data_IF_958882462677
#
_entry.id   IF_958882462677
#
_cell.length_a   1.000
_cell.length_b   1.000
_cell.length_c   1.000
_cell.angle_alpha   90.00
_cell.angle_beta   90.00
_cell.angle_gamma   90.00
#
_symmetry.space_group_name_H-M   'P 1'
#
loop_
_entity.id
_entity.type
_entity.pdbx_description
1 polymer ?
#
# COMPACT_ATOMS: atom_id res chain seq x y z
N UNK A 1 13.51 -6.95 -19.59
CA UNK A 1 13.39 -6.43 -17.97
C UNK A 1 11.76 -7.21 -17.50
N UNK A 2 11.97 -6.43 -16.41
CA UNK A 2 10.90 -7.24 -15.27
C UNK A 2 10.14 -6.15 -14.67
N UNK A 3 8.38 -6.56 -15.06
CA UNK A 3 8.15 -5.48 -14.55
C UNK A 3 7.10 -5.49 -13.42
N UNK A 4 6.97 -4.66 -12.65
CA UNK A 4 6.74 -4.66 -11.24
C UNK A 4 5.30 -5.27 -11.30
N UNK A 5 4.89 -5.73 -10.53
CA UNK A 5 3.42 -6.26 -10.32
C UNK A 5 2.57 -4.98 -9.54
N UNK A 6 1.72 -4.76 -10.22
CA UNK A 6 0.85 -3.63 -9.69
C UNK A 6 0.13 -3.93 -8.10
N UNK A 7 -0.51 -3.82 -7.62
CA UNK A 7 -1.44 -4.03 -6.81
C UNK A 7 -3.09 -3.82 -7.47
N UNK A 8 -3.57 -4.54 -7.60
CA UNK A 8 -4.91 -4.34 -8.18
C UNK A 8 -5.91 -4.47 -6.73
N UNK A 9 -7.16 -3.92 -6.64
CA UNK A 9 -8.13 -4.41 -5.61
C UNK A 9 -9.50 -3.41 -6.10
N UNK A 10 -10.51 -3.94 -5.99
CA UNK A 10 -11.52 -3.48 -6.28
C UNK A 10 -11.73 -2.79 -7.24
N UNK A 11 -11.50 -3.39 -8.44
CA UNK A 11 -11.49 -2.26 -9.35
C UNK A 11 -10.26 -1.34 -9.82
N UNK A 12 -9.47 -0.87 -8.76
CA UNK A 12 -8.47 0.32 -9.23
C UNK A 12 -7.08 -0.72 -9.00
N UNK A 13 -6.14 -0.13 -10.16
CA UNK A 13 -4.68 -0.27 -10.36
C UNK A 13 -4.03 0.67 -9.89
N UNK A 14 -3.30 0.59 -8.77
CA UNK A 14 -2.47 1.37 -8.28
C UNK A 14 -0.93 1.62 -8.71
N UNK A 15 -0.20 2.95 -8.92
CA UNK A 15 0.72 2.82 -9.85
C UNK A 15 1.94 2.04 -8.56
N UNK A 16 3.12 2.14 -9.25
CA UNK A 16 4.34 1.26 -8.89
C UNK A 16 4.74 2.06 -7.30
N UNK A 17 4.24 3.22 -7.29
CA UNK A 17 4.83 3.79 -5.80
C UNK A 17 4.39 3.31 -4.69
N UNK A 18 3.34 2.64 -4.66
CA UNK A 18 2.53 1.47 -3.89
C UNK A 18 3.06 0.33 -3.72
N UNK A 19 3.39 -0.51 -2.73
CA UNK A 19 4.26 -1.16 -2.38
C UNK A 19 3.44 -2.11 -1.49
N UNK A 20 3.18 -3.71 -1.25
CA UNK A 20 3.17 -4.45 0.14
C UNK A 20 4.48 -5.78 -0.08
N UNK A 21 4.92 -5.49 1.54
CA UNK A 21 6.00 -6.75 1.42
C UNK A 21 5.90 -7.26 2.63
N UNK A 22 6.30 -8.33 2.47
CA UNK A 22 5.94 -9.30 4.05
C UNK A 22 7.23 -9.05 4.72
N UNK A 23 7.58 -8.73 5.61
CA UNK A 23 8.42 -8.51 6.92
C UNK A 23 8.12 -9.28 8.09
N UNK A 24 9.40 -9.73 8.52
CA UNK A 24 9.72 -10.66 9.70
C UNK A 24 10.37 -9.72 10.55
N UNK A 25 9.54 -8.78 11.46
CA UNK A 25 10.13 -8.10 12.20
C UNK A 25 9.92 -8.77 13.97
N UNK A 26 10.81 -9.49 13.81
CA UNK A 26 10.75 -10.09 15.33
C UNK A 26 9.34 -10.72 16.32
N UNK A 27 8.72 -11.21 14.69
CA UNK A 27 6.95 -11.60 15.91
C UNK A 27 7.69 -12.46 14.70
N UNK A 28 6.94 -13.60 15.42
CA UNK A 28 6.00 -15.16 15.45
C UNK A 28 5.82 -15.60 13.85
N UNK A 29 5.00 -14.62 12.89
CA UNK A 29 4.66 -14.45 12.05
C UNK A 29 4.94 -13.35 11.35
N UNK A 30 4.80 -13.66 10.16
CA UNK A 30 5.20 -12.28 9.63
C UNK A 30 4.19 -11.04 9.14
N UNK A 31 4.34 -9.96 8.68
CA UNK A 31 3.53 -8.88 9.04
C UNK A 31 3.70 -8.45 6.99
N UNK A 32 3.01 -7.72 6.77
CA UNK A 32 2.91 -7.23 5.40
C UNK A 32 2.58 -5.87 5.87
N UNK A 33 3.55 -5.29 5.08
CA UNK A 33 3.49 -3.41 5.42
C UNK A 33 3.39 -2.95 4.04
N UNK A 34 2.46 -1.91 4.32
CA UNK A 34 2.15 -0.78 2.94
C UNK A 34 2.99 0.22 2.82
N UNK A 35 3.91 0.53 2.13
CA UNK A 35 4.61 1.24 1.97
C UNK A 35 4.39 2.17 0.29
N UNK A 36 4.71 3.71 0.92
CA UNK A 36 4.53 4.47 -0.55
C UNK A 36 5.58 5.16 -1.13
N UNK A 37 6.19 5.43 -2.24
CA UNK A 37 7.22 5.59 -2.70
C UNK A 37 8.71 4.86 -1.76
N UNK A 38 8.72 3.75 -1.01
CA UNK A 38 9.47 2.95 -0.25
C UNK A 38 9.96 4.35 0.73
N UNK A 39 9.39 5.26 0.94
CA UNK A 39 9.83 5.59 2.01
C UNK A 39 8.85 5.91 3.11
N UNK A 40 7.37 6.25 2.68
CA UNK A 40 6.62 6.10 3.87
C UNK A 40 5.43 4.88 4.42
N UNK A 41 5.41 4.83 5.52
CA UNK A 41 4.99 3.27 6.04
C UNK A 41 3.84 3.55 5.86
N UNK A 42 3.03 2.88 5.58
CA UNK A 42 1.57 3.40 5.47
C UNK A 42 1.26 2.49 6.83
N UNK A 43 1.56 1.35 7.02
CA UNK A 43 0.89 0.29 8.60
C UNK A 43 1.35 -0.83 7.92
N UNK A 44 0.99 -1.47 8.84
CA UNK A 44 1.54 -3.18 9.70
C UNK A 44 0.33 -3.99 9.05
N UNK A 45 0.00 -4.90 8.59
CA UNK A 45 -1.28 -5.98 8.76
C UNK A 45 -0.87 -7.13 8.78
N UNK A 46 -1.87 -7.97 9.16
CA UNK A 46 -1.79 -9.43 8.94
C UNK A 46 -1.53 -9.78 7.91
N UNK A 47 -2.70 -9.83 7.06
CA UNK A 47 -3.27 -10.23 5.63
C UNK A 47 -2.62 -9.03 4.62
N UNK A 48 -2.39 -9.82 3.61
CA UNK A 48 -1.46 -8.89 2.30
C UNK A 48 -2.85 -7.74 1.88
N UNK A 49 -4.21 -8.07 1.68
CA UNK A 49 -5.38 -7.66 1.28
C UNK A 49 -5.64 -6.86 1.96
N UNK A 50 -5.32 -6.39 3.81
CA UNK A 50 -5.22 -5.31 4.77
C UNK A 50 -4.30 -4.34 3.67
N UNK A 51 -3.23 -4.69 3.55
CA UNK A 51 -2.23 -3.94 3.05
C UNK A 51 -2.53 -3.18 1.86
N UNK A 52 -3.17 -3.67 0.63
CA UNK A 52 -3.87 -3.24 -0.50
C UNK A 52 -4.26 -2.52 0.26
N UNK A 53 -5.68 -2.75 1.17
CA UNK A 53 -7.07 -1.81 1.31
C UNK A 53 -6.54 -0.66 1.90
N UNK A 54 -4.83 -0.31 2.26
CA UNK A 54 -4.68 0.84 2.88
C UNK A 54 -3.85 1.35 2.04
N UNK A 55 -3.32 0.82 0.99
CA UNK A 55 -2.54 1.75 -0.06
C UNK A 55 -4.11 2.62 -0.88
N UNK A 56 -5.16 1.84 -0.85
CA UNK A 56 -6.08 1.87 -1.90
C UNK A 56 -6.37 3.32 -1.27
N UNK A 57 -6.86 3.06 0.26
CA UNK A 57 -7.31 4.11 0.76
C UNK A 57 -6.27 5.46 1.34
N UNK A 58 -5.33 5.43 1.35
CA UNK A 58 -4.44 5.87 1.47
C UNK A 58 -4.34 7.02 -0.13
N UNK A 59 -4.54 6.36 -1.02
CA UNK A 59 -4.89 7.22 -2.92
C UNK A 59 -5.65 7.86 -2.45
N UNK A 60 -6.70 7.35 -2.30
CA UNK A 60 -8.10 8.31 -1.86
C UNK A 60 -7.99 9.13 -1.10
N UNK A 61 -7.27 9.09 -0.22
CA UNK A 61 -7.03 10.43 0.49
C UNK A 61 -6.18 11.48 0.12
N UNK A 62 -5.63 10.99 -0.55
CA UNK A 62 -4.68 12.08 -1.03
C UNK A 62 -5.43 12.90 -2.28
N UNK A 63 -5.95 12.35 -3.43
CA UNK A 63 -7.07 12.27 -4.28
C UNK A 63 -7.70 13.52 -3.37
N UNK A 64 -8.76 13.27 -2.36
CA UNK A 64 -9.67 13.94 -1.91
C UNK A 64 -8.53 15.38 -1.31
N UNK A 65 -7.38 15.39 -0.65
CA UNK A 65 -6.89 16.22 -0.04
C UNK A 65 -6.68 17.36 -1.15
N UNK A 66 -6.51 17.17 -2.10
CA UNK A 66 -6.13 17.81 -3.44
C UNK A 66 -7.55 18.47 -3.83
N UNK A 67 -8.58 17.80 -3.96
CA UNK A 67 -10.21 18.61 -4.50
C UNK A 67 -9.93 19.31 -3.20
N UNK A 68 -9.91 19.12 -2.10
CA UNK A 68 -10.41 19.80 -0.44
C UNK A 68 -9.65 21.45 -0.55
N UNK A 69 -8.46 21.65 -1.02
CA UNK A 69 -7.99 22.58 -0.98
C UNK A 69 -8.35 23.49 -1.76
N UNK A 70 -9.26 24.46 -1.41
CA UNK A 70 -9.91 25.49 -2.47
C UNK A 70 -9.70 26.37 -2.07
#
# INVERSE_FOLDING_TARGET
>A
MKKSKLITIDGFTLDERYRVSLQWCGYETPRYVATFCDDEILGWYDTKHEAEIACLVYRKSQVKSLNFTM
#
